data_IF_481829906786
#
_entry.id   IF_481829906786
#
_cell.length_a   1.000
_cell.length_b   1.000
_cell.length_c   1.000
_cell.angle_alpha   90.00
_cell.angle_beta   90.00
_cell.angle_gamma   90.00
#
_symmetry.space_group_name_H-M   'P 1'
#
loop_
_entity.id
_entity.type
_entity.pdbx_description
1 polymer ?
#
# COMPACT_ATOMS: atom_id res chain seq x y z
N UNK A 1 -38.31 22.32 16.56
CA UNK A 1 -39.62 23.37 17.04
C UNK A 1 -39.05 24.69 15.54
N UNK A 2 -39.88 24.50 14.76
CA UNK A 2 -39.90 25.76 13.56
C UNK A 2 -39.29 27.23 14.35
N UNK A 3 -38.50 28.07 14.09
CA UNK A 3 -38.00 28.94 14.85
C UNK A 3 -38.71 30.22 13.64
N UNK A 4 -39.38 31.09 14.48
CA UNK A 4 -40.35 32.21 14.04
C UNK A 4 -39.27 33.45 13.80
N UNK A 5 -38.41 33.28 13.94
CA UNK A 5 -37.34 34.35 13.65
C UNK A 5 -37.45 34.42 12.39
N UNK A 6 -37.67 34.00 11.35
CA UNK A 6 -36.96 34.33 9.97
C UNK A 6 -37.64 35.01 9.57
N UNK A 7 -38.87 35.39 9.74
CA UNK A 7 -40.18 36.11 9.20
C UNK A 7 -39.68 37.83 8.86
N UNK A 8 -39.27 38.28 7.74
CA UNK A 8 -39.22 39.38 7.45
C UNK A 8 -37.40 39.66 8.39
N UNK A 9 -36.86 38.78 8.43
CA UNK A 9 -35.31 39.12 8.08
C UNK A 9 -34.97 39.05 6.44
N UNK A 10 -33.95 40.27 5.98
CA UNK A 10 -33.08 39.97 4.79
C UNK A 10 -31.47 39.33 5.11
N UNK A 11 -31.00 38.86 3.79
CA UNK A 11 -29.44 38.75 3.81
C UNK A 11 -28.97 38.94 2.12
N UNK A 12 -28.16 39.84 1.88
CA UNK A 12 -28.03 40.90 1.12
C UNK A 12 -26.28 40.64 1.56
N UNK A 13 -25.85 39.89 0.27
CA UNK A 13 -24.45 39.28 0.35
C UNK A 13 -24.00 39.95 -1.20
N UNK A 14 -22.36 41.17 -1.37
CA UNK A 14 -21.90 41.16 -2.13
C UNK A 14 -20.20 40.61 -1.71
N UNK A 15 -19.32 40.62 -2.70
CA UNK A 15 -18.16 39.68 -2.78
C UNK A 15 -17.14 40.60 -1.46
N UNK A 16 -17.43 41.89 -1.33
CA UNK A 16 -16.82 41.96 0.43
C UNK A 16 -17.66 42.12 1.84
N UNK A 17 -18.76 42.08 1.63
CA UNK A 17 -19.77 42.02 2.64
C UNK A 17 -20.92 41.36 2.78
N UNK A 18 -21.41 40.75 3.85
CA UNK A 18 -22.25 40.38 4.36
C UNK A 18 -23.41 41.24 5.35
N UNK A 19 -24.75 41.66 5.11
CA UNK A 19 -25.10 42.32 5.13
C UNK A 19 -26.95 41.50 5.96
N UNK A 20 -26.65 41.13 7.38
CA UNK A 20 -28.06 40.88 7.81
C UNK A 20 -29.13 41.78 8.42
N UNK A 21 -30.46 41.47 7.99
CA UNK A 21 -30.91 42.91 8.85
C UNK A 21 -32.15 41.59 9.09
N UNK A 22 -32.49 41.89 10.94
CA UNK A 22 -33.68 41.19 11.30
C UNK A 22 -34.56 42.14 11.69
N UNK A 23 -35.91 41.91 11.77
CA UNK A 23 -37.03 43.02 12.35
C UNK A 23 -36.54 42.81 14.20
N UNK A 24 -37.70 43.77 14.94
CA UNK A 24 -37.51 43.75 15.94
C UNK A 24 -37.67 42.33 16.93
N UNK A 25 -36.39 42.74 17.61
CA UNK A 25 -36.13 41.45 18.42
C UNK A 25 -36.79 41.16 19.58
N UNK A 26 -37.67 40.38 20.19
CA UNK A 26 -38.17 41.02 21.44
C UNK A 26 -37.45 40.92 22.45
N UNK A 27 -38.03 41.73 23.89
CA UNK A 27 -37.47 41.71 25.04
C UNK A 27 -37.11 40.43 25.55
N UNK A 28 -35.57 40.10 26.07
CA UNK A 28 -35.07 38.79 26.33
C UNK A 28 -34.50 37.32 25.35
N UNK A 29 -34.81 37.79 24.42
CA UNK A 29 -34.61 36.60 23.36
C UNK A 29 -33.44 37.16 22.40
N UNK A 30 -32.74 36.43 21.84
CA UNK A 30 -31.38 36.37 20.87
C UNK A 30 -31.49 35.97 19.01
N UNK A 31 -30.79 36.72 18.81
CA UNK A 31 -30.69 36.53 17.25
C UNK A 31 -28.98 35.68 17.06
N UNK A 32 -29.39 35.03 16.29
CA UNK A 32 -27.77 34.12 16.13
C UNK A 32 -27.27 34.00 14.84
N UNK A 33 -26.78 34.79 14.46
CA UNK A 33 -26.24 34.63 13.29
C UNK A 33 -24.77 33.77 12.57
N UNK A 34 -24.88 32.69 11.80
CA UNK A 34 -23.92 31.60 11.77
C UNK A 34 -23.49 32.18 10.40
N UNK A 35 -22.12 32.71 10.25
CA UNK A 35 -21.55 32.55 8.85
C UNK A 35 -20.71 32.13 8.43
N UNK A 36 -20.77 30.68 7.77
CA UNK A 36 -19.58 29.45 7.21
C UNK A 36 -18.75 30.17 6.19
N UNK A 37 -17.90 30.35 6.78
CA UNK A 37 -16.53 31.01 5.74
C UNK A 37 -16.09 29.01 5.08
N UNK A 38 -15.76 29.20 4.00
CA UNK A 38 -15.11 28.55 2.89
C UNK A 38 -13.61 29.19 2.15
N UNK A 39 -12.57 28.19 3.01
CA UNK A 39 -11.00 28.90 2.14
C UNK A 39 -11.17 28.09 1.18
N UNK A 40 -11.03 29.12 0.20
CA UNK A 40 -10.16 28.45 -1.60
C UNK A 40 -9.21 27.93 -1.30
N UNK A 41 -9.02 26.36 -1.77
CA UNK A 41 -7.56 25.72 -1.42
C UNK A 41 -7.27 25.11 -0.49
N UNK A 42 -8.19 25.07 0.40
CA UNK A 42 -7.79 24.56 1.63
C UNK A 42 -8.12 22.61 1.25
N UNK A 43 -6.73 22.33 1.23
CA UNK A 43 -6.52 20.56 1.52
C UNK A 43 -6.52 20.13 2.63
N UNK A 44 -6.96 18.99 2.36
CA UNK A 44 -7.21 17.88 3.77
C UNK A 44 -5.54 17.93 4.54
N UNK A 45 -4.70 17.77 3.77
CA UNK A 45 -3.34 17.95 4.82
C UNK A 45 -2.71 19.34 4.88
N UNK A 46 -3.16 19.98 4.68
CA UNK A 46 -2.95 21.63 4.72
C UNK A 46 -2.80 22.61 5.62
N UNK A 47 -2.26 22.73 6.60
CA UNK A 47 -2.34 23.90 7.60
C UNK A 47 -3.37 25.55 7.14
N UNK A 48 -4.64 25.36 7.06
CA UNK A 48 -5.01 26.77 6.70
C UNK A 48 -4.43 27.95 7.76
N UNK A 49 -3.47 28.51 7.10
CA UNK A 49 -2.85 29.56 8.15
C UNK A 49 -3.16 30.89 7.82
N UNK A 50 -4.72 31.61 8.30
CA UNK A 50 -5.18 32.68 7.96
C UNK A 50 -5.71 33.68 9.32
N UNK A 51 -5.47 34.68 9.51
CA UNK A 51 -6.34 35.70 10.52
C UNK A 51 -7.98 35.79 9.82
N UNK A 52 -9.04 35.17 10.12
CA UNK A 52 -10.41 36.10 10.36
C UNK A 52 -10.77 36.61 10.89
N UNK A 53 -11.36 38.29 10.66
CA UNK A 53 -11.67 39.44 11.30
C UNK A 53 -12.92 39.78 11.07
N UNK A 54 -13.90 38.96 11.77
CA UNK A 54 -15.51 40.13 11.57
C UNK A 54 -15.52 40.93 12.26
N UNK A 55 -16.00 42.47 11.97
CA UNK A 55 -16.50 43.17 12.55
C UNK A 55 -18.10 43.64 12.20
N UNK A 56 -18.39 43.67 14.08
CA UNK A 56 -20.13 43.65 13.54
C UNK A 56 -20.29 44.84 13.87
N UNK A 57 -21.01 45.73 13.31
CA UNK A 57 -21.21 46.70 13.56
C UNK A 57 -23.08 46.57 13.95
N UNK A 58 -23.52 47.48 15.38
CA UNK A 58 -24.80 47.52 15.55
C UNK A 58 -25.32 48.42 15.20
N UNK A 59 -26.38 48.91 14.74
CA UNK A 59 -27.06 50.16 14.14
C UNK A 59 -28.28 50.15 14.91
N UNK A 60 -28.41 50.84 16.10
CA UNK A 60 -29.85 50.31 16.80
C UNK A 60 -30.03 52.21 16.96
N UNK A 61 -31.44 52.85 16.29
CA UNK A 61 -31.84 54.15 16.59
C UNK A 61 -31.91 54.55 18.04
N UNK A 62 -30.89 55.95 18.14
CA UNK A 62 -30.99 56.39 19.41
C UNK A 62 -30.24 55.69 20.61
N UNK A 63 -29.00 54.71 20.19
CA UNK A 63 -28.26 53.80 21.03
C UNK A 63 -26.82 54.41 20.00
N UNK A 64 -26.13 54.45 20.77
CA UNK A 64 -24.25 54.04 19.99
C UNK A 64 -24.06 52.89 20.62
N UNK A 65 -23.05 52.32 20.10
CA UNK A 65 -22.39 50.94 19.82
C UNK A 65 -21.06 51.25 19.66
N UNK A 66 -19.83 50.84 20.20
CA UNK A 66 -18.64 50.63 19.42
C UNK A 66 -18.39 49.13 18.82
N UNK A 67 -17.81 49.26 17.93
CA UNK A 67 -17.77 47.47 17.00
C UNK A 67 -16.85 46.58 17.62
N UNK A 68 -17.49 45.71 17.81
CA UNK A 68 -16.48 44.51 18.41
C UNK A 68 -15.71 43.81 17.25
N UNK A 69 -14.84 43.82 17.58
CA UNK A 69 -13.94 43.19 16.59
C UNK A 69 -13.52 41.80 17.73
N UNK A 70 -13.91 40.61 16.29
CA UNK A 70 -13.04 39.06 17.20
C UNK A 70 -12.26 38.90 16.19
N UNK A 71 -11.30 38.68 16.51
CA UNK A 71 -10.05 37.69 15.71
C UNK A 71 -10.40 36.18 16.33
N UNK A 72 -10.68 35.42 15.55
CA UNK A 72 -11.00 33.96 15.57
C UNK A 72 -9.20 33.42 14.48
N UNK A 73 -9.00 32.85 15.23
CA UNK A 73 -7.68 31.38 14.75
C UNK A 73 -8.37 30.71 14.98
N UNK A 74 -8.58 30.14 13.54
CA UNK A 74 -9.33 28.65 13.42
C UNK A 74 -7.42 27.52 13.05
N UNK A 75 -7.56 26.65 14.20
CA UNK A 75 -6.50 25.89 13.48
C UNK A 75 -7.30 24.60 13.49
N UNK A 76 -7.83 24.15 12.46
CA UNK A 76 -8.34 22.76 12.05
C UNK A 76 -6.69 22.10 12.12
N UNK A 77 -6.96 20.87 12.68
CA UNK A 77 -5.84 19.75 12.27
C UNK A 77 -7.05 18.45 11.95
N UNK A 78 -7.12 18.31 10.61
CA UNK A 78 -7.65 17.04 10.36
C UNK A 78 -6.62 16.30 10.39
N UNK A 79 -6.40 15.16 11.11
CA UNK A 79 -4.88 14.60 10.74
C UNK A 79 -5.99 13.14 10.58
N UNK A 80 -6.39 12.76 9.41
CA UNK A 80 -6.96 12.06 8.98
C UNK A 80 -5.41 11.48 7.75
N UNK A 81 -4.45 10.81 8.74
CA UNK A 81 -3.83 10.54 7.80
C UNK A 81 -4.21 9.20 6.79
N UNK A 82 -4.41 9.60 5.30
CA UNK A 82 -4.41 8.49 4.53
C UNK A 82 -3.51 7.08 5.28
N UNK A 83 -3.98 6.30 4.73
CA UNK A 83 -2.91 4.81 5.28
C UNK A 83 -3.25 3.75 4.07
N UNK A 84 -2.21 2.98 3.98
CA UNK A 84 -2.45 2.05 2.74
C UNK A 84 -1.80 0.58 3.83
N UNK A 85 -2.07 -0.18 2.72
CA UNK A 85 -0.90 -1.42 3.29
C UNK A 85 -0.55 -1.71 1.95
N UNK A 86 0.32 -3.11 2.29
CA UNK A 86 1.24 -3.51 1.05
C UNK A 86 1.62 -5.18 1.12
N UNK A 87 1.41 -5.81 0.18
CA UNK A 87 1.38 -7.52 0.14
C UNK A 87 2.23 -8.48 -0.91
N UNK A 88 2.95 -9.42 -0.29
CA UNK A 88 4.00 -9.57 -1.04
C UNK A 88 3.33 -10.76 -0.94
N UNK A 89 2.92 -11.88 -2.40
CA UNK A 89 2.61 -12.82 -2.70
C UNK A 89 4.05 -13.91 -3.74
N UNK A 90 4.19 -14.69 -2.69
CA UNK A 90 5.52 -15.66 -2.74
C UNK A 90 4.56 -17.09 -4.19
N UNK A 91 5.42 -17.11 -5.21
CA UNK A 91 5.34 -17.89 -6.22
C UNK A 91 6.59 -18.83 -6.04
N UNK A 92 6.21 -20.33 -6.24
CA UNK A 92 7.37 -20.94 -6.83
C UNK A 92 7.13 -21.68 -8.06
N UNK A 93 7.75 -21.48 -9.28
CA UNK A 93 7.83 -22.25 -10.33
C UNK A 93 8.42 -23.48 -10.47
N UNK A 94 7.47 -24.28 -10.80
CA UNK A 94 7.60 -25.97 -10.51
C UNK A 94 6.71 -26.39 -9.63
N UNK A 95 6.78 -27.48 -9.40
CA UNK A 95 6.37 -28.88 -8.64
C UNK A 95 7.01 -28.74 -7.19
N UNK A 96 6.63 -28.64 -6.49
CA UNK A 96 6.68 -29.06 -5.25
C UNK A 96 6.55 -29.63 -4.54
N UNK A 97 7.35 -30.63 -3.84
CA UNK A 97 6.78 -32.23 -3.00
C UNK A 97 6.26 -31.70 -2.08
N UNK A 98 4.93 -32.87 -1.65
CA UNK A 98 4.15 -32.79 -0.89
C UNK A 98 4.82 -32.00 0.74
N UNK A 99 6.09 -32.43 1.23
CA UNK A 99 6.18 -32.18 1.99
C UNK A 99 7.00 -31.09 2.34
N UNK A 100 7.39 -30.31 1.14
CA UNK A 100 7.76 -29.47 0.82
C UNK A 100 6.68 -27.49 1.00
N UNK A 101 5.57 -27.97 0.51
CA UNK A 101 4.56 -27.08 0.45
C UNK A 101 4.39 -26.29 1.90
N UNK A 102 5.04 -27.13 3.20
CA UNK A 102 5.15 -25.86 4.18
C UNK A 102 6.48 -24.87 4.05
N UNK A 103 6.95 -25.05 3.13
CA UNK A 103 8.23 -24.10 3.32
C UNK A 103 8.20 -22.60 3.21
N UNK A 104 8.92 -21.90 4.47
CA UNK A 104 8.73 -20.89 4.68
C UNK A 104 9.78 -19.92 3.91
N UNK A 105 9.91 -19.00 3.13
CA UNK A 105 10.09 -18.21 2.59
C UNK A 105 10.86 -16.68 3.37
N UNK A 106 11.60 -16.81 3.95
CA UNK A 106 12.17 -15.35 4.60
C UNK A 106 12.33 -14.11 3.85
N UNK A 107 11.58 -12.89 4.16
CA UNK A 107 11.18 -11.58 3.52
C UNK A 107 11.98 -10.28 4.47
N UNK A 108 13.08 -9.87 4.16
CA UNK A 108 13.22 -8.59 4.77
C UNK A 108 13.30 -7.27 4.00
N UNK A 109 11.86 -7.00 5.26
CA UNK A 109 11.32 -5.56 4.72
C UNK A 109 12.09 -4.28 5.97
N UNK A 110 12.06 -3.45 5.24
CA UNK A 110 12.91 -1.93 5.38
C UNK A 110 11.35 -1.10 5.50
N UNK A 111 10.86 0.03 6.24
CA UNK A 111 10.21 0.80 6.21
C UNK A 111 10.63 1.90 6.49
N UNK A 112 10.31 3.11 5.65
CA UNK A 112 11.56 4.63 5.80
C UNK A 112 9.98 5.88 5.67
N UNK A 113 9.89 6.79 6.42
CA UNK A 113 9.16 7.67 6.26
C UNK A 113 9.71 9.06 7.04
N UNK A 114 10.33 9.97 5.98
CA UNK A 114 11.05 11.05 6.51
C UNK A 114 10.13 12.09 7.60
N UNK A 115 8.88 12.00 7.43
CA UNK A 115 8.18 12.91 7.77
C UNK A 115 7.32 12.48 8.97
N UNK A 116 7.46 10.91 8.79
CA UNK A 116 6.71 10.19 10.43
C UNK A 116 8.27 8.70 10.78
N UNK A 117 9.01 9.38 11.53
CA UNK A 117 10.34 8.48 11.51
C UNK A 117 9.82 7.77 13.06
N UNK A 118 8.60 7.37 13.27
CA UNK A 118 8.22 6.01 14.27
C UNK A 118 8.00 5.40 13.39
N UNK A 119 7.47 5.01 12.00
CA UNK A 119 7.11 4.25 11.57
C UNK A 119 8.81 3.23 10.55
N UNK A 120 9.34 3.95 11.01
CA UNK A 120 11.23 3.53 10.66
C UNK A 120 11.75 2.18 11.44
N UNK A 121 11.54 1.43 10.74
CA UNK A 121 12.28 -0.50 10.97
C UNK A 121 12.66 -1.02 10.33
N UNK A 122 13.41 -2.12 10.52
CA UNK A 122 13.73 -3.38 9.70
C UNK A 122 13.13 -4.16 10.31
N UNK A 123 12.64 -5.33 10.15
CA UNK A 123 12.03 -6.87 10.19
C UNK A 123 12.16 -7.83 9.04
N UNK A 124 11.97 -9.17 9.52
CA UNK A 124 11.63 -10.08 9.32
C UNK A 124 10.41 -10.83 9.02
N UNK A 125 9.30 -11.35 7.55
CA UNK A 125 8.48 -11.71 7.38
C UNK A 125 8.40 -13.03 6.70
N UNK A 126 7.70 -13.85 7.28
CA UNK A 126 7.78 -15.63 6.73
C UNK A 126 6.50 -15.27 5.34
N UNK A 127 6.57 -16.17 4.41
CA UNK A 127 5.80 -16.24 3.53
C UNK A 127 5.86 -17.78 2.77
N UNK A 128 4.60 -18.44 2.87
CA UNK A 128 4.87 -20.10 1.85
C UNK A 128 4.78 -19.63 0.89
N UNK A 129 4.96 -20.49 -0.29
CA UNK A 129 4.73 -21.09 -1.69
C UNK A 129 2.97 -21.14 -1.75
N UNK A 130 2.58 -20.03 -2.89
CA UNK A 130 1.08 -20.03 -3.16
C UNK A 130 0.78 -18.74 -2.33
N UNK A 131 1.12 -18.47 -1.52
CA UNK A 131 0.25 -17.57 -0.08
C UNK A 131 0.92 -16.38 -0.25
N UNK A 132 -0.31 -15.21 0.01
CA UNK A 132 0.41 -13.97 0.58
C UNK A 132 0.73 -13.49 1.69
N UNK A 133 1.95 -12.75 1.25
CA UNK A 133 1.98 -11.99 3.18
C UNK A 133 1.41 -10.53 3.55
N UNK A 134 0.78 -10.29 4.17
CA UNK A 134 0.20 -8.58 4.28
C UNK A 134 0.57 -7.71 4.65
N UNK A 135 1.16 -6.50 5.08
CA UNK A 135 1.45 -6.07 6.24
C UNK A 135 -0.12 -5.97 7.23
N UNK A 136 0.43 -6.16 8.96
CA UNK A 136 -0.46 -6.34 9.69
C UNK A 136 -1.41 -5.37 9.73
N UNK A 137 -1.05 -4.01 9.16
CA UNK A 137 -2.12 -2.63 9.70
C UNK A 137 -1.62 -1.66 8.26
N UNK A 138 -1.67 -1.03 8.60
CA UNK A 138 -2.01 0.25 7.53
C UNK A 138 -0.80 1.50 8.39
N UNK A 139 0.40 1.87 7.00
CA UNK A 139 1.23 2.81 7.33
C UNK A 139 0.56 4.21 6.94
N UNK A 140 1.03 5.31 7.06
CA UNK A 140 0.85 6.46 6.48
C UNK A 140 1.58 6.53 4.80
N UNK A 141 0.84 7.49 4.46
CA UNK A 141 1.40 7.69 2.83
C UNK A 141 2.51 8.50 2.82
N UNK A 142 3.53 8.04 1.76
CA UNK A 142 4.62 8.67 1.70
C UNK A 142 5.55 7.56 2.64
N UNK A 143 5.42 6.51 3.16
CA UNK A 143 6.42 5.42 3.54
C UNK A 143 6.70 4.84 2.40
N UNK A 144 8.42 4.60 2.54
CA UNK A 144 8.71 3.90 1.16
C UNK A 144 9.16 2.67 2.39
N UNK A 145 8.73 1.87 1.00
CA UNK A 145 8.78 0.23 1.60
C UNK A 145 9.83 -0.32 0.46
N UNK A 146 10.72 -1.30 0.76
CA UNK A 146 11.80 -1.77 0.89
C UNK A 146 11.77 -3.65 0.92
N UNK A 147 11.77 -4.48 0.12
CA UNK A 147 11.44 -5.73 0.14
C UNK A 147 12.47 -6.40 -0.57
N UNK A 148 12.82 -7.44 0.05
CA UNK A 148 14.02 -8.53 -0.84
C UNK A 148 13.43 -9.90 0.15
N UNK A 149 14.11 -11.02 -0.48
CA UNK A 149 13.75 -12.21 0.07
C UNK A 149 15.18 -12.71 0.54
N UNK A 150 15.56 -13.28 1.72
CA UNK A 150 16.68 -13.55 2.29
C UNK A 150 17.21 -15.05 1.61
N UNK A 151 17.64 -15.85 2.38
CA UNK A 151 18.63 -17.19 1.56
C UNK A 151 17.61 -18.31 1.58
N UNK A 152 17.72 -18.77 0.61
CA UNK A 152 16.58 -19.92 0.04
C UNK A 152 16.52 -20.81 1.12
N UNK A 153 15.31 -21.25 1.22
CA UNK A 153 15.42 -22.58 2.12
C UNK A 153 15.73 -23.53 1.58
N UNK A 154 16.63 -24.27 2.28
CA UNK A 154 16.97 -25.88 2.03
C UNK A 154 16.07 -26.85 2.64
N UNK A 155 15.09 -28.60 1.87
CA UNK A 155 14.49 -28.64 2.15
C UNK A 155 14.86 -30.43 1.09
N UNK A 156 15.07 -31.15 2.04
CA UNK A 156 15.33 -32.38 1.00
C UNK A 156 14.52 -32.85 -0.19
N UNK A 157 14.80 -32.92 -1.19
CA UNK A 157 14.66 -33.21 -2.42
C UNK A 157 14.26 -31.88 -3.29
N UNK A 158 14.14 -30.76 -2.43
CA UNK A 158 13.84 -29.33 -3.08
C UNK A 158 15.34 -28.75 -3.52
N UNK A 159 15.25 -28.72 -4.97
CA UNK A 159 16.73 -27.31 -5.37
C UNK A 159 16.20 -26.03 -6.03
N UNK A 160 16.43 -24.91 -4.99
CA UNK A 160 15.86 -23.70 -5.92
C UNK A 160 17.07 -23.61 -6.95
N UNK A 161 16.45 -22.81 -8.24
CA UNK A 161 17.61 -22.20 -8.90
C UNK A 161 17.77 -20.45 -8.26
N UNK A 162 19.05 -20.87 -7.57
CA UNK A 162 19.69 -19.32 -7.15
C UNK A 162 19.70 -18.30 -8.01
N UNK A 163 20.03 -18.08 -9.13
CA UNK A 163 20.04 -17.29 -10.57
C UNK A 163 18.88 -17.21 -10.09
N UNK A 164 17.89 -17.87 -11.07
CA UNK A 164 16.54 -17.22 -11.39
C UNK A 164 15.19 -17.21 -10.36
N UNK A 165 16.05 -17.41 -8.79
CA UNK A 165 15.32 -17.26 -7.68
C UNK A 165 15.48 -15.56 -7.00
N UNK A 166 14.32 -15.45 -6.21
CA UNK A 166 14.24 -14.25 -5.05
C UNK A 166 13.93 -13.15 -6.34
N UNK A 167 12.73 -13.18 -7.28
CA UNK A 167 12.86 -12.41 -8.59
C UNK A 167 11.67 -11.64 -8.25
N UNK A 168 11.45 -10.21 -8.20
CA UNK A 168 10.42 -9.32 -8.55
C UNK A 168 9.67 -9.34 -10.03
N UNK A 169 8.49 -9.66 -9.73
CA UNK A 169 7.59 -9.06 -10.94
C UNK A 169 7.70 -7.74 -10.92
N UNK A 170 7.96 -7.55 -12.57
CA UNK A 170 7.56 -5.86 -13.13
C UNK A 170 6.21 -5.37 -12.33
N UNK A 171 5.75 -4.17 -11.59
CA UNK A 171 4.77 -3.40 -11.32
C UNK A 171 4.80 -2.31 -11.16
N UNK A 172 3.76 -1.59 -11.93
CA UNK A 172 3.28 -0.22 -11.31
C UNK A 172 4.02 0.22 -10.52
N UNK A 173 5.08 1.84 -10.71
CA UNK A 173 4.95 2.39 -9.11
C UNK A 173 5.86 1.76 -8.69
N UNK A 174 6.75 0.67 -8.56
CA UNK A 174 7.87 -0.34 -8.36
C UNK A 174 9.04 -0.07 -9.11
N UNK A 175 10.15 0.25 -8.32
CA UNK A 175 11.70 0.13 -8.59
C UNK A 175 12.28 -0.83 -8.14
N UNK A 176 12.37 -1.92 -9.17
CA UNK A 176 13.56 -3.07 -9.15
C UNK A 176 15.24 -2.66 -8.99
N UNK A 177 15.75 -3.16 -8.22
CA UNK A 177 17.05 -3.56 -7.82
C UNK A 177 18.17 -4.73 -7.84
N UNK A 178 19.10 -4.68 -7.83
CA UNK A 178 20.20 -5.79 -7.66
C UNK A 178 19.51 -7.20 -8.52
N UNK A 179 19.25 -6.61 -9.82
CA UNK A 179 18.74 -7.86 -11.00
C UNK A 179 17.48 -8.35 -10.16
N UNK A 180 16.59 -7.33 -10.17
CA UNK A 180 15.20 -7.47 -9.68
C UNK A 180 14.98 -8.33 -8.48
N UNK A 181 15.87 -8.12 -7.26
CA UNK A 181 16.09 -8.97 -5.71
C UNK A 181 15.55 -7.75 -4.67
N UNK A 182 15.51 -6.73 -5.15
CA UNK A 182 14.68 -5.89 -4.53
C UNK A 182 13.62 -5.25 -4.74
N UNK A 183 12.96 -4.86 -4.19
CA UNK A 183 12.16 -4.00 -5.02
C UNK A 183 11.70 -3.04 -3.62
N UNK A 184 11.23 -1.88 -4.48
CA UNK A 184 11.26 -0.39 -3.78
C UNK A 184 10.17 0.18 -3.93
N UNK A 185 9.29 0.56 -3.06
CA UNK A 185 7.96 1.65 -3.82
C UNK A 185 7.55 2.56 -2.37
N UNK A 186 7.10 3.55 -2.76
CA UNK A 186 6.26 4.72 -1.99
C UNK A 186 4.65 4.38 -1.89
N UNK A 187 3.96 4.66 -0.78
CA UNK A 187 2.87 4.38 -0.32
C UNK A 187 2.14 5.92 -0.71
N UNK A 188 0.99 5.23 -1.66
CA UNK A 188 0.23 6.72 -2.26
C UNK A 188 -1.34 6.07 -2.55
N UNK A 189 -2.08 7.61 -2.12
CA UNK A 189 -3.97 7.17 -2.70
C UNK A 189 -3.67 6.14 -4.09
N UNK A 190 -3.26 6.68 -5.10
CA UNK A 190 -2.96 6.16 -6.48
C UNK A 190 -2.59 5.10 -7.16
N UNK A 191 -2.02 4.67 -6.11
CA UNK A 191 -1.75 2.85 -6.65
C UNK A 191 -1.39 1.91 -5.22
N UNK A 192 -2.26 0.52 -5.41
CA UNK A 192 -2.16 -0.73 -4.56
C UNK A 192 -1.09 -1.19 -4.72
N UNK A 193 -0.41 -1.69 -3.40
CA UNK A 193 0.95 -2.52 -3.79
C UNK A 193 0.88 -4.00 -3.57
N UNK A 194 0.46 -4.80 -4.50
CA UNK A 194 0.70 -6.25 -4.64
C UNK A 194 1.60 -7.18 -5.35
N UNK A 195 2.68 -7.38 -4.56
CA UNK A 195 4.40 -7.78 -5.69
C UNK A 195 3.81 -9.14 -5.38
N UNK A 196 4.89 -10.05 -6.84
CA UNK A 196 4.72 -11.52 -6.91
C UNK A 196 6.42 -11.77 -6.47
N UNK A 197 6.70 -12.49 -5.95
CA UNK A 197 7.43 -12.58 -5.53
C UNK A 197 8.19 -14.25 -6.19
N UNK A 198 9.29 -14.67 -6.89
CA UNK A 198 9.02 -15.66 -7.93
C UNK A 198 10.66 -16.42 -7.22
N UNK A 199 10.37 -17.94 -6.72
CA UNK A 199 11.57 -19.03 -7.07
C UNK A 199 11.46 -19.88 -8.26
N UNK A 200 12.24 -20.27 -8.73
CA UNK A 200 12.36 -21.52 -9.63
C UNK A 200 13.32 -22.50 -8.79
N UNK A 201 12.25 -23.61 -8.90
CA UNK A 201 13.42 -25.38 -9.14
C UNK A 201 13.89 -25.61 -10.06
N UNK A 202 15.16 -26.09 -9.75
CA UNK A 202 15.68 -26.80 -11.02
C UNK A 202 15.01 -27.70 -11.68
N UNK A 203 15.28 -28.32 -12.57
CA UNK A 203 14.50 -28.69 -13.38
C UNK A 203 14.98 -29.85 -12.76
N UNK A 204 14.07 -31.21 -12.46
CA UNK A 204 14.17 -33.03 -12.49
C UNK A 204 15.17 -33.23 -13.26
N UNK A 205 16.41 -33.96 -13.05
CA UNK A 205 16.75 -34.86 -14.40
C UNK A 205 16.33 -35.92 -14.85
N UNK A 206 16.20 -35.47 -16.11
CA UNK A 206 15.39 -36.89 -17.07
C UNK A 206 16.09 -37.96 -16.17
N UNK A 207 15.40 -38.96 -16.81
CA UNK A 207 15.72 -40.29 -15.98
C UNK A 207 16.75 -40.93 -17.26
N UNK A 208 17.80 -40.75 -17.37
CA UNK A 208 19.09 -41.72 -18.15
C UNK A 208 18.27 -43.32 -18.51
N UNK A 209 18.22 -43.24 -19.85
CA UNK A 209 17.84 -44.53 -20.34
C UNK A 209 18.88 -45.59 -19.79
N UNK A 210 18.02 -46.36 -18.78
CA UNK A 210 19.26 -47.48 -18.25
C UNK A 210 19.27 -48.84 -20.07
N UNK A 211 20.78 -48.83 -19.66
CA UNK A 211 21.21 -49.98 -20.84
C UNK A 211 20.25 -50.80 -20.72
N UNK A 212 19.43 -51.43 -21.66
CA UNK A 212 18.68 -52.87 -21.99
C UNK A 212 19.35 -53.58 -22.02
N UNK A 213 19.84 -54.74 -21.00
CA UNK A 213 20.46 -55.55 -20.68
C UNK A 213 20.22 -56.96 -21.01
N UNK A 214 19.73 -56.91 -22.36
CA UNK A 214 19.07 -58.39 -23.61
C UNK A 214 20.11 -58.51 -24.51
N UNK A 215 20.83 -59.07 -25.69
CA UNK A 215 21.29 -60.67 -24.56
C UNK A 215 22.47 -61.23 -24.82
N UNK A 216 23.35 -61.48 -23.20
CA UNK A 216 24.21 -62.38 -23.58
C UNK A 216 24.08 -63.66 -23.23
N UNK A 217 23.14 -64.03 -24.55
CA UNK A 217 23.55 -65.45 -25.34
C UNK A 217 24.25 -66.16 -25.78
N UNK A 218 25.30 -66.59 -24.92
CA UNK A 218 26.46 -67.41 -25.65
C UNK A 218 25.97 -68.67 -26.59
N UNK A 219 26.45 -68.99 -27.42
CA UNK A 219 26.52 -70.60 -28.66
C UNK A 219 27.88 -70.25 -28.92
N UNK A 220 29.04 -71.11 -28.57
CA UNK A 220 30.09 -71.88 -28.75
C UNK A 220 29.92 -71.77 -30.18
N UNK A 221 31.22 -71.63 -30.55
CA UNK A 221 32.21 -72.21 -31.55
C UNK A 221 32.06 -73.59 -32.00
N UNK A 222 31.22 -74.29 -33.20
CA UNK A 222 31.56 -75.50 -33.47
C UNK A 222 32.05 -75.48 -34.74
N UNK A 223 33.59 -76.11 -34.73
CA UNK A 223 33.93 -76.84 -35.98
C UNK A 223 33.41 -77.43 -37.00
N UNK A 224 33.15 -77.69 -38.03
CA UNK A 224 32.53 -78.41 -39.00
C UNK A 224 33.72 -78.95 -39.62
N UNK A 225 33.94 -80.30 -39.74
CA UNK A 225 34.99 -80.51 -41.19
C UNK A 225 33.94 -80.40 -42.44
N UNK A 226 35.32 -79.77 -43.41
CA UNK A 226 34.88 -79.77 -44.83
C UNK A 226 34.70 -81.26 -45.62
N UNK A 227 34.06 -82.49 -45.53
CA UNK A 227 34.15 -83.36 -46.43
C UNK A 227 34.24 -83.09 -47.74
N UNK A 228 35.56 -83.78 -48.54
CA UNK A 228 36.21 -83.88 -49.80
C UNK A 228 34.52 -84.85 -50.66
N UNK A 229 34.25 -83.86 -51.73
CA UNK A 229 33.46 -84.95 -52.94
C UNK A 229 34.22 -85.30 -53.88
N UNK A 230 34.17 -86.76 -54.09
CA UNK A 230 35.32 -87.29 -55.15
C UNK A 230 34.96 -86.79 -56.55
#
# INVERSE_FOLDING_TARGET
>A
MNHAFGAGSTVECTPQKLTVTFPEIPANQSAIVENPTRVEGAKRAACVVGKFSNTVKFNVPGKKFSPVTMAMCFSASADAFARQSFSVTKKVDGELPEHAKDLEYTLTITLKNDSDPSVNKTYQATVKAGKSDSYPGALPLGTEVTVSEGDLPSADGVTLNEVESCVFDTAQGVTLKANNREATFTLSEDHLFALNLNNKLMPTPKPTPKPNAEHAGGKTWSSHPRVLRA
#
